data_IF_686822859755
#
_entry.id   IF_686822859755
#
_cell.length_a   1.000
_cell.length_b   1.000
_cell.length_c   1.000
_cell.angle_alpha   90.00
_cell.angle_beta   90.00
_cell.angle_gamma   90.00
#
_symmetry.space_group_name_H-M   'P 1'
#
loop_
_entity.id
_entity.type
_entity.pdbx_description
1 polymer ?
#
# COMPACT_ATOMS: atom_id res chain seq x y z
N UNK A 1 -17.75 -20.86 1.70
CA UNK A 1 -17.62 -19.72 0.39
C UNK A 1 -16.40 -18.98 1.29
N UNK A 2 -15.37 -19.19 0.35
CA UNK A 2 -13.80 -18.95 0.72
C UNK A 2 -13.88 -17.23 0.16
N UNK A 3 -13.78 -15.84 1.07
CA UNK A 3 -13.61 -14.93 0.46
C UNK A 3 -12.45 -14.85 -0.85
N UNK A 4 -13.71 -14.60 -1.47
CA UNK A 4 -12.35 -14.24 -3.17
C UNK A 4 -11.15 -13.32 -2.80
N UNK A 5 -9.80 -14.13 -3.37
CA UNK A 5 -8.65 -13.35 -2.96
C UNK A 5 -8.55 -11.89 -3.82
N UNK A 6 -9.34 -11.94 -4.68
CA UNK A 6 -9.04 -10.51 -5.64
C UNK A 6 -9.54 -9.32 -4.76
N UNK A 7 -11.07 -10.04 -3.88
CA UNK A 7 -11.17 -8.65 -3.23
C UNK A 7 -10.84 -8.26 -1.59
N UNK A 8 -9.81 -9.22 -1.58
CA UNK A 8 -8.75 -8.79 -0.77
C UNK A 8 -7.48 -8.31 -0.98
N UNK A 9 -7.34 -8.20 -1.93
CA UNK A 9 -6.07 -7.30 -2.79
C UNK A 9 -6.52 -6.62 -3.26
N UNK A 10 -8.11 -5.74 -3.80
CA UNK A 10 -8.40 -4.38 -3.99
C UNK A 10 -8.31 -3.82 -2.69
N UNK A 11 -8.95 -4.70 -0.97
CA UNK A 11 -9.38 -3.52 -0.27
C UNK A 11 -7.48 -3.64 0.46
N UNK A 12 -6.52 -4.15 0.48
CA UNK A 12 -5.63 -4.03 0.55
C UNK A 12 -5.19 -2.66 -0.05
N UNK A 13 -5.47 -2.84 -1.07
CA UNK A 13 -4.51 -2.08 -1.82
C UNK A 13 -4.95 -0.82 -1.45
N UNK A 14 -6.40 -0.23 -1.81
CA UNK A 14 -7.20 1.04 -1.53
C UNK A 14 -6.98 1.42 -0.23
N UNK A 15 -6.65 0.55 1.13
CA UNK A 15 -6.14 1.25 2.42
C UNK A 15 -4.88 1.33 2.50
N UNK A 16 -4.08 0.79 1.35
CA UNK A 16 -2.20 0.80 1.37
C UNK A 16 -2.19 2.27 0.82
N UNK A 17 -3.13 2.71 -0.07
CA UNK A 17 -3.07 4.19 -1.04
C UNK A 17 -3.73 4.90 0.17
N UNK A 18 -4.58 4.93 0.44
CA UNK A 18 -5.28 5.91 2.04
C UNK A 18 -4.14 6.02 3.31
N UNK A 19 -3.69 5.10 3.27
CA UNK A 19 -3.34 5.68 4.86
C UNK A 19 -1.67 5.71 4.18
N UNK A 20 -1.10 5.34 3.21
CA UNK A 20 0.25 5.92 2.66
C UNK A 20 0.09 7.18 1.90
N UNK A 21 -0.82 7.55 1.43
CA UNK A 21 -0.94 9.22 1.20
C UNK A 21 -1.48 10.21 2.73
N UNK A 22 -2.25 9.80 3.60
CA UNK A 22 -2.32 10.48 4.88
C UNK A 22 -1.03 10.35 5.22
N UNK A 23 -0.63 9.51 5.01
CA UNK A 23 0.77 9.76 5.92
C UNK A 23 1.87 10.76 5.61
N UNK A 24 1.87 11.00 4.39
CA UNK A 24 2.89 12.15 3.39
C UNK A 24 2.60 13.43 3.61
N UNK A 25 3.20 14.67 4.89
CA UNK A 25 3.13 15.62 5.28
C UNK A 25 3.50 16.65 4.43
N UNK A 26 4.13 16.29 3.89
CA UNK A 26 5.30 17.32 2.96
C UNK A 26 5.38 16.96 1.61
N UNK A 27 4.48 16.61 1.00
CA UNK A 27 3.57 16.39 -0.42
C UNK A 27 2.38 16.02 -0.60
N UNK A 28 1.43 16.42 -1.34
CA UNK A 28 -0.08 15.86 -1.63
C UNK A 28 0.50 14.83 -2.67
N UNK A 29 0.36 13.41 -2.93
CA UNK A 29 0.52 12.52 -3.32
C UNK A 29 -0.60 12.47 -5.11
N UNK A 30 -2.04 13.28 -4.36
CA UNK A 30 -2.73 13.66 -5.71
C UNK A 30 -2.28 15.06 -6.11
N UNK A 31 -1.68 15.91 -5.89
CA UNK A 31 -1.07 16.98 -6.52
C UNK A 31 0.13 17.27 -7.41
N UNK A 32 0.87 16.34 -6.81
CA UNK A 32 2.68 16.10 -6.70
C UNK A 32 2.60 15.25 -7.77
N UNK A 33 2.88 14.99 -9.20
CA UNK A 33 2.52 14.09 -9.97
C UNK A 33 4.62 12.72 -9.40
N UNK A 34 4.37 11.69 -9.63
CA UNK A 34 4.71 10.46 -8.90
C UNK A 34 6.57 10.95 -9.21
N UNK A 35 6.82 10.61 -10.25
CA UNK A 35 8.53 11.42 -10.75
C UNK A 35 8.88 12.17 -9.73
N UNK A 36 7.68 13.11 -8.93
CA UNK A 36 8.56 14.19 -8.11
C UNK A 36 8.17 13.57 -6.64
N UNK A 37 7.75 12.33 -6.20
CA UNK A 37 7.95 11.65 -4.85
C UNK A 37 9.18 11.70 -4.32
N UNK A 38 9.36 12.15 -2.94
CA UNK A 38 10.82 12.04 -2.40
C UNK A 38 11.28 10.75 -1.97
N UNK A 39 12.10 9.85 -2.25
CA UNK A 39 12.24 8.59 -1.57
C UNK A 39 12.73 8.80 -0.22
N UNK A 40 12.27 10.03 0.64
CA UNK A 40 12.06 9.89 2.27
C UNK A 40 10.51 9.56 2.40
N UNK A 41 9.47 9.77 1.62
CA UNK A 41 8.34 9.15 1.91
C UNK A 41 7.94 8.35 2.72
N UNK A 42 7.33 8.37 3.73
CA UNK A 42 7.17 8.16 4.88
C UNK A 42 6.44 6.24 4.37
N UNK A 43 7.04 5.57 4.86
CA UNK A 43 6.49 4.11 4.95
C UNK A 43 5.11 3.52 5.94
N UNK A 44 4.26 2.75 5.19
CA UNK A 44 3.21 2.44 6.00
C UNK A 44 3.26 0.66 6.28
N UNK A 45 2.95 0.42 7.40
CA UNK A 45 3.00 -1.04 8.14
C UNK A 45 2.25 -1.87 7.71
N UNK A 46 2.07 -3.27 7.60
CA UNK A 46 0.77 -4.03 7.00
C UNK A 46 0.20 -4.50 8.47
N UNK A 47 1.09 -4.09 9.71
CA UNK A 47 -0.22 -3.70 10.92
C UNK A 47 -0.84 -2.54 10.61
N UNK A 48 -0.67 -1.45 10.74
CA UNK A 48 -1.55 -0.19 10.12
C UNK A 48 -2.68 -0.56 9.53
N UNK A 49 -2.35 -1.35 8.22
CA UNK A 49 -3.31 -2.14 6.75
C UNK A 49 -4.30 -2.74 7.55
N UNK A 50 -3.65 -4.24 8.75
CA UNK A 50 -4.61 -4.73 9.09
C UNK A 50 -5.77 -4.31 10.29
N UNK A 51 -5.18 -3.13 10.66
CA UNK A 51 -5.88 -2.34 11.80
C UNK A 51 -7.22 -1.48 10.75
N UNK A 52 -6.86 -1.19 9.67
CA UNK A 52 -7.52 -0.20 8.94
C UNK A 52 -8.99 -1.33 8.53
N UNK A 53 -8.76 -2.28 7.80
CA UNK A 53 -9.25 -3.40 6.87
C UNK A 53 -9.89 -4.18 7.95
N UNK A 54 -8.93 -3.99 9.24
CA UNK A 54 -10.07 -5.19 9.85
C UNK A 54 -9.66 -7.05 9.36
N UNK A 55 -8.15 -7.07 8.85
CA UNK A 55 -7.76 -8.30 8.40
C UNK A 55 -6.62 -9.10 8.77
N UNK A 56 -6.90 -9.76 8.81
CA UNK A 56 -5.51 -10.43 9.77
C UNK A 56 -4.34 -9.88 8.97
N UNK A 57 -3.04 -9.94 9.75
CA UNK A 57 -1.72 -9.61 9.27
C UNK A 57 -1.06 -9.84 8.13
N UNK A 58 -1.11 -11.49 8.24
CA UNK A 58 -1.10 -12.32 7.75
C UNK A 58 -1.03 -12.48 6.14
N UNK A 59 -3.16 -11.94 5.95
CA UNK A 59 -3.67 -12.08 4.78
C UNK A 59 -3.32 -10.32 3.85
N UNK A 60 -3.03 -9.45 5.01
CA UNK A 60 -2.48 -8.43 4.33
C UNK A 60 -1.42 -8.46 3.80
N UNK A 61 -0.18 -8.96 4.69
CA UNK A 61 1.19 -10.04 3.84
C UNK A 61 1.27 -10.58 2.58
N UNK A 62 0.07 -11.17 2.31
CA UNK A 62 0.31 -12.19 1.71
C UNK A 62 -0.51 -11.50 0.19
N UNK A 63 -1.47 -10.53 0.41
CA UNK A 63 -2.10 -9.69 -0.96
C UNK A 63 -0.87 -8.45 -1.17
N UNK A 64 -0.20 -8.24 0.38
CA UNK A 64 0.59 -7.13 -0.61
C UNK A 64 2.23 -7.39 -1.32
N UNK A 65 2.25 -9.31 -0.66
CA UNK A 65 3.43 -9.84 -1.78
C UNK A 65 2.44 -9.67 -3.27
N UNK A 66 1.35 -10.22 -3.29
CA UNK A 66 0.84 -9.85 -4.64
C UNK A 66 0.89 -8.82 -5.63
N UNK A 67 0.74 -7.58 -4.73
CA UNK A 67 0.38 -6.57 -5.14
C UNK A 67 2.04 -5.55 -5.45
N UNK A 68 2.45 -6.54 -4.56
CA UNK A 68 4.45 -5.87 -4.87
C UNK A 68 5.07 -5.80 -6.14
N UNK A 69 5.24 -4.94 -7.00
CA UNK A 69 5.48 -3.83 -8.01
C UNK A 69 4.25 -3.67 -9.15
N UNK A 70 3.26 -4.09 -8.74
CA UNK A 70 2.31 -3.78 -9.45
C UNK A 70 1.23 -2.51 -8.97
N UNK A 71 1.03 -2.32 -7.71
CA UNK A 71 0.08 -1.27 -7.21
C UNK A 71 1.00 -0.91 -6.05
N UNK A 72 2.36 -1.59 -5.19
CA UNK A 72 2.84 -0.89 -4.36
C UNK A 72 4.23 -1.25 -4.20
N UNK A 73 5.14 -0.83 -3.59
CA UNK A 73 6.20 -1.39 -3.73
C UNK A 73 6.24 -1.56 -1.95
N UNK A 74 6.95 -2.76 -2.10
CA UNK A 74 6.85 -3.39 -0.64
C UNK A 74 8.26 -3.65 -0.04
N UNK A 75 8.76 -2.77 0.94
CA UNK A 75 10.13 -3.16 1.71
C UNK A 75 9.69 -4.22 2.72
N UNK A 76 10.62 -5.18 2.98
CA UNK A 76 10.85 -6.63 4.16
C UNK A 76 11.43 -6.02 4.93
N UNK A 77 11.47 -6.31 6.49
CA UNK A 77 12.55 -6.01 7.12
C UNK A 77 11.97 -6.65 8.60
N UNK A 78 13.46 -7.22 9.37
CA UNK A 78 12.73 -8.58 10.29
C UNK A 78 11.78 -9.16 10.53
N UNK A 79 10.97 -9.32 9.45
CA UNK A 79 9.61 -10.00 9.24
C UNK A 79 8.81 -9.12 9.45
N UNK A 80 9.07 -7.99 8.94
CA UNK A 80 7.72 -6.84 8.76
C UNK A 80 7.67 -6.40 7.13
N UNK A 81 6.48 -6.53 6.99
CA UNK A 81 5.91 -5.81 5.76
C UNK A 81 5.44 -4.28 5.80
N UNK A 82 6.66 -3.56 5.06
CA UNK A 82 6.13 -1.75 4.84
C UNK A 82 5.53 -1.62 3.21
N UNK A 83 5.03 -0.76 2.78
CA UNK A 83 4.55 -0.10 1.80
C UNK A 83 5.27 1.81 1.95
N UNK A 84 6.50 0.76 0.89
CA UNK A 84 7.54 1.94 0.92
C UNK A 84 6.81 3.15 -0.02
N UNK A 85 6.34 2.53 -1.15
CA UNK A 85 5.51 3.76 -1.96
C UNK A 85 4.16 2.57 -2.59
N UNK A 86 3.22 3.99 -3.04
CA UNK A 86 1.72 3.09 -3.87
C UNK A 86 2.69 3.37 -5.58
N UNK A 87 2.17 2.59 -6.38
CA UNK A 87 2.54 2.39 -7.68
C UNK A 87 0.80 3.10 -8.26
N UNK A 88 1.09 4.79 -8.50
CA UNK A 88 -0.01 5.17 -9.38
C UNK A 88 -0.44 4.12 -10.80
N UNK A 89 -1.80 4.33 -10.80
CA UNK A 89 -2.38 3.43 -11.98
C UNK A 89 -1.91 4.67 -13.06
N UNK A 90 -1.70 3.92 -14.31
CA UNK A 90 -0.92 4.69 -15.43
C UNK A 90 -2.17 5.40 -16.44
N UNK A 91 -3.48 4.62 -15.95
CA UNK A 91 -4.68 5.28 -16.83
C UNK A 91 -5.41 6.77 -16.54
N UNK A 92 -4.36 7.24 -16.47
CA UNK A 92 -4.63 8.57 -17.00
C UNK A 92 -4.38 9.21 -18.23
N UNK A 93 -4.09 9.09 -18.93
CA UNK A 93 -4.37 9.66 -20.78
C UNK A 93 -5.31 9.45 -21.44
#
# INVERSE_FOLDING_TARGET
MAPDDSTTDDIVAEAALQLWSAAQTDFDPFEVPSEEWPETAVPVRDADIAVDTHLEVQDVREALGRLDGVKVVVGREAGTCSVLRVIPDATAL
#
